data_IF_647688738932
#
_entry.id   IF_647688738932
#
_cell.length_a   1.000
_cell.length_b   1.000
_cell.length_c   1.000
_cell.angle_alpha   90.00
_cell.angle_beta   90.00
_cell.angle_gamma   90.00
#
_symmetry.space_group_name_H-M   'P 1'
#
loop_
_entity.id
_entity.type
_entity.pdbx_description
1 polymer ?
#
# COMPACT_ATOMS: atom_id res chain seq x y z
N UNK A 1 21.88 10.94 20.27
CA UNK A 1 21.01 11.09 19.07
C UNK A 1 20.50 9.82 18.59
N UNK A 2 21.76 8.90 18.55
CA UNK A 2 20.90 7.32 17.86
C UNK A 2 20.25 6.61 18.71
N UNK A 3 20.88 6.58 20.12
CA UNK A 3 20.53 5.87 20.92
C UNK A 3 18.97 5.91 21.25
N UNK A 4 18.52 7.46 21.21
CA UNK A 4 16.68 7.91 22.11
C UNK A 4 15.70 7.71 20.36
N UNK A 5 16.40 7.47 19.36
CA UNK A 5 15.59 7.46 18.32
C UNK A 5 15.34 5.97 18.16
N UNK A 6 16.71 4.73 18.62
CA UNK A 6 16.12 3.76 18.91
C UNK A 6 15.08 3.11 19.98
N UNK A 7 15.00 3.77 21.27
CA UNK A 7 14.17 3.79 22.13
C UNK A 7 12.85 4.63 21.83
N UNK A 8 12.46 5.35 20.76
CA UNK A 8 11.75 5.83 20.39
C UNK A 8 11.23 4.80 19.15
N UNK A 9 11.81 3.93 18.51
CA UNK A 9 11.30 2.79 17.41
C UNK A 9 10.45 1.90 17.66
N UNK A 10 10.64 1.43 18.96
CA UNK A 10 9.74 0.72 19.71
C UNK A 10 8.22 0.73 19.88
N UNK A 11 8.16 1.88 20.50
CA UNK A 11 6.79 2.10 20.31
C UNK A 11 6.04 2.38 19.27
N UNK A 12 6.79 3.09 18.15
CA UNK A 12 6.10 3.50 16.78
C UNK A 12 6.15 2.10 15.77
N UNK A 13 6.95 1.36 16.33
CA UNK A 13 6.41 0.08 15.54
C UNK A 13 5.46 -1.15 16.12
N UNK A 14 5.09 -0.80 17.88
CA UNK A 14 4.12 -1.24 18.11
C UNK A 14 3.20 -0.70 17.49
N UNK A 15 2.64 0.58 17.46
CA UNK A 15 1.61 1.35 16.50
C UNK A 15 1.45 1.10 15.08
N UNK A 16 2.88 1.32 14.09
CA UNK A 16 2.72 0.80 13.09
C UNK A 16 2.36 -0.25 12.39
N UNK A 17 2.77 -1.60 13.41
CA UNK A 17 1.97 -2.95 13.51
C UNK A 17 0.52 -2.89 13.69
N UNK A 18 0.07 -2.59 14.38
CA UNK A 18 -1.19 -2.17 15.20
C UNK A 18 -2.37 -1.92 14.00
N UNK A 19 -1.67 -0.78 13.39
CA UNK A 19 -2.55 0.09 12.10
C UNK A 19 -2.38 -1.18 11.38
N UNK A 20 -1.12 -1.58 11.06
CA UNK A 20 -1.13 -2.12 9.63
C UNK A 20 -2.08 -4.11 9.36
N UNK A 21 -2.35 -4.49 10.74
CA UNK A 21 -2.58 -5.81 11.58
C UNK A 21 -4.41 -5.41 11.14
N UNK A 22 -4.49 -3.97 11.60
CA UNK A 22 -6.12 -3.59 11.87
C UNK A 22 -6.33 -3.66 9.90
N UNK A 23 -5.33 -2.77 9.10
CA UNK A 23 -5.68 -2.76 7.92
C UNK A 23 -6.12 -4.01 7.03
N UNK A 24 -4.96 -5.43 7.29
CA UNK A 24 -5.07 -6.31 6.53
C UNK A 24 -6.54 -7.36 7.06
N UNK A 25 -6.79 -6.74 8.23
CA UNK A 25 -7.92 -7.60 9.34
C UNK A 25 -9.09 -7.62 8.56
N UNK A 26 -9.42 -6.06 8.66
CA UNK A 26 -10.43 -5.09 8.07
C UNK A 26 -10.75 -5.55 6.41
N UNK A 27 -9.79 -5.25 5.29
CA UNK A 27 -9.72 -5.48 4.42
C UNK A 27 -10.05 -7.07 3.91
N UNK A 28 -9.21 -8.17 4.69
CA UNK A 28 -9.88 -9.22 4.11
C UNK A 28 -11.51 -9.81 4.00
N UNK A 29 -12.32 -9.33 5.21
CA UNK A 29 -13.97 -9.15 4.36
C UNK A 29 -14.15 -8.43 3.71
N UNK A 30 -13.53 -7.43 3.38
CA UNK A 30 -14.01 -6.26 2.51
C UNK A 30 -14.10 -6.72 1.19
N UNK A 31 -12.62 -6.94 0.83
CA UNK A 31 -11.90 -8.19 -0.27
C UNK A 31 -12.98 -8.81 -0.67
N UNK A 32 -13.14 -10.13 0.09
CA UNK A 32 -13.71 -11.52 -0.12
C UNK A 32 -15.66 -10.79 -0.17
N UNK A 33 -16.36 -9.75 0.28
CA UNK A 33 -17.08 -9.52 0.03
C UNK A 33 -17.45 -8.63 -1.50
N UNK A 34 -16.92 -8.06 -1.47
CA UNK A 34 -16.00 -7.23 -3.15
C UNK A 34 -16.02 -8.56 -4.38
N UNK A 35 -15.48 -9.14 -3.99
CA UNK A 35 -15.21 -10.52 -5.12
C UNK A 35 -16.28 -11.43 -4.86
N UNK A 36 -16.93 -12.24 -3.87
CA UNK A 36 -17.98 -13.18 -4.45
C UNK A 36 -19.30 -12.53 -4.37
N UNK A 37 -19.71 -10.89 -4.21
CA UNK A 37 -20.78 -10.62 -4.20
C UNK A 37 -20.73 -9.51 -5.52
N UNK A 38 -19.85 -8.38 -5.57
CA UNK A 38 -19.88 -7.24 -6.50
C UNK A 38 -18.77 -7.44 -7.68
N UNK A 39 -18.26 -9.04 -7.40
CA UNK A 39 -17.40 -9.07 -8.32
C UNK A 39 -15.97 -8.35 -8.86
N UNK A 40 -15.03 -8.92 -9.95
CA UNK A 40 -13.71 -8.16 -10.03
C UNK A 40 -13.42 -7.09 -10.01
N UNK A 41 -14.40 -5.89 -10.48
CA UNK A 41 -13.58 -4.88 -10.57
C UNK A 41 -13.86 -3.97 -9.15
N UNK A 42 -15.30 -4.20 -8.18
CA UNK A 42 -15.16 -3.79 -6.89
C UNK A 42 -13.99 -4.73 -5.82
N UNK A 43 -13.63 -5.68 -6.50
CA UNK A 43 -12.14 -6.49 -5.83
C UNK A 43 -11.27 -5.62 -6.12
N UNK A 44 -11.21 -5.13 -7.64
CA UNK A 44 -9.55 -4.32 -7.66
C UNK A 44 -9.92 -3.18 -6.56
N UNK A 45 -10.79 -2.28 -6.71
CA UNK A 45 -11.31 -1.24 -6.02
C UNK A 45 -10.41 -1.37 -4.84
N UNK A 46 -11.10 -2.34 -3.82
CA UNK A 46 -10.71 -2.82 -2.76
C UNK A 46 -9.29 -3.54 -2.29
N UNK A 47 -8.62 -3.74 -3.28
CA UNK A 47 -7.40 -3.74 -3.03
C UNK A 47 -6.46 -2.70 -3.58
N UNK A 48 -6.93 -1.97 -4.24
CA UNK A 48 -6.25 -0.41 -4.18
C UNK A 48 -6.39 0.83 -3.10
N UNK A 49 -7.54 0.33 -2.54
CA UNK A 49 -7.62 1.16 -0.93
C UNK A 49 -7.01 0.21 0.08
N UNK A 50 -6.83 -0.61 -0.24
CA UNK A 50 -6.14 -1.49 1.03
C UNK A 50 -4.18 -0.43 0.86
N UNK A 51 -4.05 -0.96 -0.13
CA UNK A 51 -2.28 -0.23 -0.68
C UNK A 51 -2.15 0.83 -0.38
N UNK A 52 -3.62 1.90 -0.34
CA UNK A 52 -3.20 3.18 0.06
C UNK A 52 -3.07 3.22 1.65
N UNK A 53 -3.79 2.77 2.17
CA UNK A 53 -3.98 2.58 3.84
C UNK A 53 -2.61 1.81 4.21
N UNK A 54 -1.91 0.58 3.46
CA UNK A 54 -0.71 -0.03 3.58
C UNK A 54 0.52 1.64 3.89
N UNK A 55 0.33 2.19 3.14
CA UNK A 55 1.22 3.76 2.54
C UNK A 55 1.23 4.78 3.77
N UNK A 56 -0.24 4.69 4.02
CA UNK A 56 -0.56 5.54 5.54
C UNK A 56 0.08 4.82 6.83
N UNK A 57 -0.11 3.46 6.79
CA UNK A 57 0.72 3.01 8.20
C UNK A 57 2.63 3.85 7.77
N UNK A 58 2.40 3.86 6.46
CA UNK A 58 4.21 3.84 6.41
C UNK A 58 4.52 5.43 6.81
N UNK A 59 3.42 5.99 6.45
CA UNK A 59 3.48 7.40 6.80
C UNK A 59 3.20 7.73 8.18
N UNK A 60 2.79 7.22 9.68
CA UNK A 60 3.37 7.03 10.85
C UNK A 60 4.59 6.87 11.32
N UNK A 61 5.46 6.39 10.42
CA UNK A 61 6.69 5.99 10.29
C UNK A 61 7.50 7.41 9.59
N UNK A 62 7.14 8.43 9.04
CA UNK A 62 7.84 9.29 8.87
C UNK A 62 8.20 8.97 7.16
N UNK A 63 7.64 7.97 6.42
CA UNK A 63 7.90 7.54 5.02
C UNK A 63 6.89 8.99 4.62
N UNK A 64 7.73 9.43 2.86
CA UNK A 64 6.90 9.80 1.80
C UNK A 64 7.00 9.69 0.99
N UNK A 65 5.57 9.82 -0.37
CA UNK A 65 5.95 9.17 -1.63
C UNK A 65 5.96 9.99 -2.61
N UNK A 66 6.79 9.97 -3.44
CA UNK A 66 7.03 10.68 -4.74
C UNK A 66 6.44 10.14 -5.78
N UNK A 67 5.56 9.73 -6.51
CA UNK A 67 5.95 9.18 -7.55
C UNK A 67 5.48 10.65 -9.13
N UNK A 68 6.72 10.09 -9.87
CA UNK A 68 6.97 10.36 -11.23
C UNK A 68 6.37 9.37 -12.43
N UNK A 69 5.74 9.53 -13.03
CA UNK A 69 5.17 8.86 -14.02
C UNK A 69 5.18 9.51 -15.85
N UNK A 70 5.98 8.61 -16.37
CA UNK A 70 5.89 9.21 -17.98
C UNK A 70 4.14 9.54 -18.57
N UNK A 71 4.22 10.88 -18.94
CA UNK A 71 3.42 11.46 -19.57
C UNK A 71 2.58 10.76 -20.57
N UNK A 72 3.03 9.89 -21.48
CA UNK A 72 2.78 9.12 -22.64
C UNK A 72 2.48 7.58 -22.14
N UNK A 73 1.81 7.22 -20.60
CA UNK A 73 1.76 5.59 -20.35
C UNK A 73 0.64 5.05 -21.46
N UNK A 74 0.74 3.85 -21.59
CA UNK A 74 -0.03 3.16 -22.51
C UNK A 74 -1.27 2.68 -21.80
N UNK A 75 -2.66 3.10 -22.95
CA UNK A 75 -3.58 3.27 -22.30
C UNK A 75 -4.70 2.24 -22.79
N UNK A 76 -5.51 1.15 -22.29
CA UNK A 76 -6.05 0.27 -23.07
C UNK A 76 -5.13 -1.26 -23.30
N UNK A 77 -3.80 -0.70 -23.05
CA UNK A 77 -3.14 -2.14 -22.89
C UNK A 77 -2.87 -2.36 -21.67
N UNK A 78 -1.99 -4.07 -21.35
CA UNK A 78 -1.47 -4.72 -20.68
C UNK A 78 0.19 -3.47 -20.68
N UNK A 79 0.73 -3.55 -19.44
CA UNK A 79 1.69 -2.64 -18.92
C UNK A 79 2.55 -3.75 -17.78
N UNK A 80 3.93 -4.31 -18.42
CA UNK A 80 4.98 -4.46 -17.78
C UNK A 80 5.68 -3.55 -17.05
N UNK A 81 5.49 -3.70 -15.92
CA UNK A 81 6.76 -2.48 -15.15
C UNK A 81 8.17 -3.29 -14.36
N UNK A 82 8.78 -2.71 -14.41
CA UNK A 82 10.23 -3.32 -14.25
C UNK A 82 10.66 -2.56 -13.61
N UNK A 83 11.35 -2.97 -11.96
CA UNK A 83 12.00 -2.52 -10.90
C UNK A 83 12.43 -3.43 -9.74
N UNK A 84 13.64 -2.87 -9.38
CA UNK A 84 14.48 -3.21 -8.53
C UNK A 84 13.99 -3.59 -7.15
N UNK A 85 13.76 -4.55 -7.33
CA UNK A 85 13.35 -5.16 -5.46
C UNK A 85 14.12 -4.53 -3.99
N UNK A 86 13.38 -4.08 -3.11
CA UNK A 86 14.14 -3.90 -1.98
C UNK A 86 13.28 -3.65 -0.58
N UNK A 87 12.11 -3.90 -0.68
CA UNK A 87 11.30 -3.96 0.59
C UNK A 87 9.97 -4.81 -0.32
N UNK A 88 9.01 -5.17 0.91
CA UNK A 88 8.00 -5.28 0.65
C UNK A 88 6.77 -4.27 0.61
N UNK A 89 7.27 -2.62 0.48
CA UNK A 89 6.71 -1.85 0.19
C UNK A 89 6.51 -1.32 -0.94
N UNK A 90 7.32 -1.87 -1.91
CA UNK A 90 7.45 -1.49 -3.08
C UNK A 90 5.94 -1.53 -4.03
N UNK A 91 5.48 -2.64 -3.76
CA UNK A 91 4.11 -2.32 -4.14
C UNK A 91 2.78 -1.58 -4.08
N UNK A 92 2.92 -1.05 -3.10
CA UNK A 92 1.94 -0.45 -1.87
C UNK A 92 1.67 1.29 -3.29
N UNK A 93 2.66 2.10 -3.47
CA UNK A 93 2.94 3.25 -3.95
C UNK A 93 2.56 2.31 -5.21
N UNK A 94 3.10 1.51 -6.49
CA UNK A 94 2.89 1.09 -7.41
C UNK A 94 1.37 0.38 -7.70
N UNK A 95 0.83 0.05 -6.81
CA UNK A 95 -0.97 -0.51 -7.23
C UNK A 95 -1.65 1.15 -6.66
N UNK A 96 -0.96 1.72 -5.82
CA UNK A 96 -2.32 2.82 -5.67
C UNK A 96 -1.86 4.00 -7.08
N UNK A 97 -0.85 4.46 -7.19
CA UNK A 97 -0.48 5.37 -8.22
C UNK A 97 -0.67 4.91 -9.61
N UNK A 98 -0.47 3.66 -10.00
CA UNK A 98 -0.97 3.21 -11.27
C UNK A 98 -2.44 2.60 -11.21
N UNK A 99 -3.05 3.04 -10.36
CA UNK A 99 -4.84 2.50 -10.06
C UNK A 99 -5.48 3.16 -11.47
N UNK A 100 -6.03 2.85 -12.71
CA UNK A 100 -6.96 3.29 -13.36
C UNK A 100 -8.46 3.10 -13.43
#
# INVERSE_FOLDING_TARGET
MKTLLHLLSYPLTLIFYLCFGLCIVIFHPIQWICFNVFGYKAHQHSVAWLNWWLMRCLNILGARFTVNLPKNLPENAPIIIVSNHQSMWDIPPIIWYMRK
#
